data_IF_594861681475
#
_entry.id   IF_594861681475
#
_cell.length_a   1.000
_cell.length_b   1.000
_cell.length_c   1.000
_cell.angle_alpha   90.00
_cell.angle_beta   90.00
_cell.angle_gamma   90.00
#
_symmetry.space_group_name_H-M   'P 1'
#
loop_
_entity.id
_entity.type
_entity.pdbx_description
1 polymer ?
#
# COMPACT_ATOMS: atom_id res chain seq x y z
N UNK A 1 -6.01 6.70 47.98
CA UNK A 1 -6.24 6.26 46.51
C UNK A 1 -7.51 7.14 45.86
N UNK A 2 -7.84 8.10 46.08
CA UNK A 2 -8.90 8.66 45.61
C UNK A 2 -8.85 9.84 44.82
N UNK A 3 -7.55 10.18 44.43
CA UNK A 3 -6.94 11.40 44.02
C UNK A 3 -6.59 11.50 42.82
N UNK A 4 -6.10 9.96 42.06
CA UNK A 4 -5.33 9.93 40.86
C UNK A 4 -6.58 9.17 39.80
N UNK A 5 -7.96 8.65 40.17
CA UNK A 5 -9.20 8.78 39.42
C UNK A 5 -9.73 9.69 38.43
N UNK A 6 -9.64 10.76 39.38
CA UNK A 6 -9.86 12.02 38.86
C UNK A 6 -9.19 12.53 37.60
N UNK A 7 -8.16 12.66 37.90
CA UNK A 7 -7.32 13.37 36.69
C UNK A 7 -7.29 12.22 35.70
N UNK A 8 -7.75 11.12 35.43
CA UNK A 8 -8.03 10.14 34.71
C UNK A 8 -9.45 10.46 33.80
N UNK A 9 -9.87 10.95 34.69
CA UNK A 9 -11.43 11.23 33.92
C UNK A 9 -11.38 12.80 33.27
N UNK A 10 -10.95 13.75 33.79
CA UNK A 10 -10.48 14.97 33.45
C UNK A 10 -10.01 14.85 32.11
N UNK A 11 -8.70 14.13 31.58
CA UNK A 11 -8.38 13.78 30.74
C UNK A 11 -9.36 13.21 29.51
N UNK A 12 -10.41 12.31 29.89
CA UNK A 12 -11.26 11.81 28.75
C UNK A 12 -12.21 12.92 28.62
N UNK A 13 -12.59 13.91 28.84
CA UNK A 13 -13.48 14.74 28.54
C UNK A 13 -13.53 16.14 27.93
N UNK A 14 -12.28 16.08 27.25
CA UNK A 14 -11.80 17.26 26.95
C UNK A 14 -11.46 17.20 25.51
N UNK A 15 -11.78 15.76 24.77
CA UNK A 15 -11.74 15.43 23.54
C UNK A 15 -13.05 15.12 22.75
N UNK A 16 -13.74 15.60 22.95
CA UNK A 16 -15.29 15.73 22.65
C UNK A 16 -14.67 16.65 20.94
N UNK A 17 -14.16 16.46 20.25
CA UNK A 17 -13.67 17.40 18.62
C UNK A 17 -15.46 16.66 18.32
N UNK A 18 -16.02 18.05 18.05
CA UNK A 18 -17.07 18.34 17.02
C UNK A 18 -16.35 17.79 16.10
N UNK A 19 -17.14 16.62 15.07
CA UNK A 19 -16.88 15.97 13.55
C UNK A 19 -17.24 17.20 12.95
N UNK A 20 -16.34 18.12 12.63
CA UNK A 20 -16.53 18.79 11.67
C UNK A 20 -17.05 18.34 10.73
N UNK A 21 -18.31 18.43 9.79
CA UNK A 21 -18.50 18.16 8.44
C UNK A 21 -17.57 17.59 7.42
N UNK A 22 -16.55 16.72 7.54
CA UNK A 22 -15.89 15.95 6.49
C UNK A 22 -15.98 14.54 6.54
N UNK A 23 -17.60 14.28 6.69
CA UNK A 23 -18.07 13.20 6.15
C UNK A 23 -18.62 13.09 4.95
N UNK A 24 -17.13 13.24 3.97
CA UNK A 24 -17.53 12.68 2.81
C UNK A 24 -17.81 11.45 1.83
N UNK A 25 -17.94 10.22 3.24
CA UNK A 25 -18.00 9.19 2.91
C UNK A 25 -16.48 8.34 2.30
N UNK A 26 -15.60 9.29 2.63
CA UNK A 26 -13.99 8.65 1.81
C UNK A 26 -13.50 8.13 3.34
N UNK A 27 -14.16 8.61 4.24
CA UNK A 27 -13.20 8.07 5.83
C UNK A 27 -14.54 7.50 6.68
N UNK A 28 -13.68 6.24 6.14
CA UNK A 28 -14.96 4.95 7.27
C UNK A 28 -13.69 4.77 8.75
N UNK A 29 -14.17 5.65 9.57
CA UNK A 29 -13.28 5.07 11.12
C UNK A 29 -14.51 4.49 11.86
N UNK A 30 -13.82 3.39 11.71
CA UNK A 30 -14.55 2.51 12.91
C UNK A 30 -13.87 2.64 14.20
N UNK A 31 -14.20 3.78 14.98
CA UNK A 31 -13.70 4.21 16.22
C UNK A 31 -14.15 5.49 16.91
N UNK A 32 -13.58 5.88 17.79
CA UNK A 32 -14.01 7.14 18.80
C UNK A 32 -13.00 8.24 18.30
N UNK A 33 -11.89 7.89 17.50
CA UNK A 33 -10.98 8.77 17.30
C UNK A 33 -10.91 8.75 15.66
N UNK A 34 -10.51 10.11 15.18
CA UNK A 34 -10.45 10.28 14.15
C UNK A 34 -8.91 10.68 13.54
N UNK A 35 -7.96 10.71 12.64
CA UNK A 35 -6.86 11.58 12.56
C UNK A 35 -7.30 12.86 12.02
N UNK A 36 -6.71 13.87 12.07
CA UNK A 36 -6.64 15.30 11.47
C UNK A 36 -6.45 14.87 9.86
N UNK A 37 -7.18 15.92 8.93
CA UNK A 37 -6.91 16.68 8.11
C UNK A 37 -5.56 16.84 7.99
N UNK A 38 -4.63 16.40 6.80
CA UNK A 38 -3.46 17.06 6.17
C UNK A 38 -3.48 18.72 6.31
N UNK A 39 -4.91 19.26 6.14
CA UNK A 39 -4.76 20.64 6.34
C UNK A 39 -4.73 21.24 7.65
N UNK A 40 -5.67 20.06 8.34
CA UNK A 40 -5.56 20.80 10.04
C UNK A 40 -3.96 20.89 10.97
N UNK A 41 -3.03 19.81 9.97
CA UNK A 41 -1.82 20.19 11.11
C UNK A 41 -0.63 20.82 10.03
N UNK A 42 0.04 21.91 10.84
CA UNK A 42 0.96 22.38 10.07
C UNK A 42 2.35 22.40 11.05
N UNK A 43 3.21 21.91 10.48
CA UNK A 43 4.59 21.75 11.03
C UNK A 43 4.96 22.77 11.35
N UNK A 44 5.20 23.44 12.14
CA UNK A 44 5.99 24.99 12.89
C UNK A 44 7.53 25.32 12.20
N UNK A 45 8.07 26.51 12.19
CA UNK A 45 9.19 26.77 11.78
C UNK A 45 10.44 25.55 12.79
N UNK A 46 10.95 24.63 11.99
CA UNK A 46 11.88 23.25 12.68
C UNK A 46 12.57 23.05 11.26
N UNK A 47 13.85 22.01 11.87
CA UNK A 47 14.47 21.23 10.10
C UNK A 47 13.44 20.37 10.09
N UNK A 48 12.25 19.78 10.67
CA UNK A 48 11.43 18.84 9.90
C UNK A 48 10.65 19.68 8.91
N UNK A 49 10.06 20.94 8.90
CA UNK A 49 9.50 21.82 8.41
C UNK A 49 10.36 21.88 7.14
N UNK A 50 11.80 22.34 7.52
CA UNK A 50 13.01 22.33 6.30
C UNK A 50 12.82 20.92 5.15
N UNK A 51 12.76 19.87 5.86
CA UNK A 51 12.92 18.35 5.55
C UNK A 51 11.68 18.28 4.54
N UNK A 52 10.23 18.84 4.96
CA UNK A 52 8.74 18.95 4.22
C UNK A 52 9.31 19.56 3.12
N UNK A 53 9.84 20.74 2.86
CA UNK A 53 10.17 21.17 1.80
C UNK A 53 10.80 21.16 0.96
N UNK A 54 12.08 20.29 1.19
CA UNK A 54 12.95 19.80 0.60
C UNK A 54 12.20 18.41 -0.07
N UNK A 55 11.29 17.67 0.42
CA UNK A 55 10.98 16.52 0.07
C UNK A 55 9.81 17.07 -1.42
N UNK A 56 8.58 18.02 -1.10
CA UNK A 56 7.64 18.66 -2.16
C UNK A 56 8.96 19.13 -3.43
N UNK A 57 9.95 19.67 -2.89
CA UNK A 57 10.83 20.16 -4.43
C UNK A 57 11.55 19.02 -4.82
N UNK A 58 11.27 18.17 -4.25
CA UNK A 58 12.15 17.07 -5.11
C UNK A 58 10.83 16.06 -6.02
N UNK A 59 9.64 16.01 -4.88
CA UNK A 59 8.62 15.08 -5.75
C UNK A 59 8.33 15.93 -7.08
N UNK A 60 8.23 17.36 -7.27
CA UNK A 60 8.18 18.10 -8.01
C UNK A 60 8.92 18.60 -9.54
N UNK A 61 10.41 17.69 -8.93
CA UNK A 61 11.62 17.53 -9.83
C UNK A 61 11.54 16.41 -10.80
N UNK A 62 10.82 15.17 -10.11
CA UNK A 62 10.25 14.19 -10.40
C UNK A 62 9.44 14.57 -12.17
N UNK A 63 10.18 14.51 -13.58
CA UNK A 63 9.73 14.48 -14.83
C UNK A 63 8.42 13.26 -15.15
N UNK A 64 7.51 13.82 -15.36
CA UNK A 64 6.14 13.24 -15.34
C UNK A 64 5.83 12.07 -16.61
N UNK A 65 7.02 12.24 -17.06
CA UNK A 65 7.10 11.50 -19.07
C UNK A 65 7.82 10.65 -18.69
N UNK A 66 8.85 10.50 -17.50
CA UNK A 66 9.70 9.74 -17.54
C UNK A 66 9.38 8.77 -16.49
N UNK A 67 8.33 8.81 -15.48
CA UNK A 67 7.32 8.46 -15.04
C UNK A 67 6.60 6.98 -15.41
N UNK A 68 5.49 8.04 -16.42
CA UNK A 68 5.07 7.19 -17.68
C UNK A 68 5.89 6.25 -18.72
N UNK A 69 7.58 6.23 -18.51
CA UNK A 69 7.80 5.50 -19.43
C UNK A 69 7.59 4.43 -19.88
N UNK A 70 7.83 3.43 -18.73
CA UNK A 70 7.73 2.20 -18.62
C UNK A 70 6.15 1.22 -19.32
N UNK A 71 5.48 2.35 -18.42
CA UNK A 71 4.02 1.98 -18.69
C UNK A 71 3.61 1.85 -20.22
N UNK A 72 4.08 3.68 -20.53
CA UNK A 72 3.52 3.42 -22.22
C UNK A 72 4.02 2.35 -22.99
N UNK A 73 5.51 2.23 -23.07
CA UNK A 73 6.39 1.31 -23.38
C UNK A 73 5.26 -0.76 -23.39
N UNK A 74 5.00 -0.63 -22.19
CA UNK A 74 4.59 -2.03 -21.50
C UNK A 74 2.78 -1.65 -22.73
N UNK A 75 2.50 -0.65 -22.40
CA UNK A 75 0.85 -0.98 -23.58
C UNK A 75 1.07 -0.61 -25.01
N UNK A 76 2.40 -0.78 -25.05
CA UNK A 76 2.73 -0.16 -27.20
C UNK A 76 2.40 1.45 -27.21
N UNK A 77 2.42 1.67 -26.15
CA UNK A 77 2.03 3.35 -26.49
C UNK A 77 3.69 4.15 -26.93
N UNK A 78 3.86 5.38 -27.65
CA UNK A 78 5.21 5.71 -27.90
C UNK A 78 5.65 6.94 -26.65
N UNK A 79 7.19 6.29 -25.96
CA UNK A 79 7.56 7.10 -25.45
C UNK A 79 9.05 7.94 -25.80
N UNK A 80 9.26 8.68 -25.81
CA UNK A 80 10.89 9.58 -25.83
C UNK A 80 11.55 9.55 -24.72
N UNK A 81 10.81 9.35 -23.55
CA UNK A 81 11.54 9.96 -22.20
C UNK A 81 12.47 8.83 -21.97
N UNK A 82 13.78 9.36 -21.31
CA UNK A 82 14.78 8.71 -20.54
C UNK A 82 13.89 7.86 -19.56
N UNK A 83 14.01 6.40 -19.50
CA UNK A 83 13.43 5.53 -18.49
C UNK A 83 14.33 5.77 -17.03
N UNK A 84 13.57 5.21 -16.07
CA UNK A 84 14.49 5.37 -14.53
C UNK A 84 15.07 4.25 -14.60
N UNK A 85 15.96 4.78 -13.77
CA UNK A 85 16.79 3.77 -13.24
C UNK A 85 16.57 2.57 -12.32
N UNK A 86 17.90 1.62 -11.78
CA UNK A 86 17.63 1.03 -10.77
C UNK A 86 16.37 -0.22 -10.68
N UNK A 87 15.78 0.48 -9.56
CA UNK A 87 14.95 -1.10 -9.49
C UNK A 87 13.49 -0.66 -10.39
N UNK A 88 13.30 0.44 -11.18
CA UNK A 88 12.28 1.39 -12.41
C UNK A 88 13.21 0.73 -13.79
N UNK A 89 14.45 0.14 -13.36
CA UNK A 89 15.40 -0.22 -15.12
C UNK A 89 13.91 -0.92 -15.92
N UNK A 90 13.94 -1.51 -17.32
CA UNK A 90 13.65 -1.86 -18.51
C UNK A 90 13.40 -3.51 -18.04
N UNK A 91 14.55 -4.20 -17.46
CA UNK A 91 14.43 -5.23 -17.29
C UNK A 91 14.74 -6.13 -15.72
N UNK A 92 14.06 -4.94 -14.86
CA UNK A 92 13.51 -5.13 -13.62
C UNK A 92 12.21 -5.67 -13.22
N UNK A 93 11.64 -6.66 -12.81
CA UNK A 93 10.41 -7.10 -12.64
C UNK A 93 9.70 -6.04 -11.69
N UNK A 94 10.08 -5.71 -10.70
CA UNK A 94 9.16 -4.62 -9.71
C UNK A 94 9.61 -2.80 -10.54
N UNK A 95 9.78 -2.75 -11.64
CA UNK A 95 9.05 -1.36 -12.22
C UNK A 95 7.80 -1.43 -12.53
N UNK A 96 7.96 -0.11 -11.89
CA UNK A 96 5.97 0.99 -12.01
C UNK A 96 6.26 0.68 -10.49
N UNK A 97 6.45 0.11 -9.13
CA UNK A 97 6.08 0.27 -7.78
C UNK A 97 6.26 1.71 -7.59
N UNK A 98 7.59 2.29 -8.10
CA UNK A 98 8.00 3.67 -7.54
C UNK A 98 6.46 4.89 -8.16
N UNK A 99 6.14 4.62 -9.26
CA UNK A 99 5.02 5.50 -9.73
C UNK A 99 3.59 5.28 -8.32
N UNK A 100 3.50 3.72 -7.84
CA UNK A 100 2.39 3.79 -6.95
C UNK A 100 2.93 4.76 -5.51
N UNK A 101 4.38 4.85 -4.91
CA UNK A 101 4.58 5.96 -3.91
C UNK A 101 5.01 7.37 -4.43
N UNK A 102 5.02 7.32 -6.06
CA UNK A 102 5.01 8.89 -6.00
C UNK A 102 3.57 9.28 -6.32
N UNK A 103 2.67 8.62 -6.29
CA UNK A 103 0.92 9.11 -6.33
C UNK A 103 0.49 9.25 -5.26
N UNK A 104 0.82 8.36 -4.06
CA UNK A 104 0.73 8.30 -2.56
C UNK A 104 1.19 9.91 -2.24
N UNK A 105 2.67 9.66 -2.35
CA UNK A 105 3.45 10.90 -1.71
C UNK A 105 2.59 12.06 -2.34
N UNK A 106 2.92 12.71 -3.56
CA UNK A 106 2.03 14.07 -4.41
C UNK A 106 0.23 13.99 -4.10
N UNK A 107 -0.12 12.74 -4.17
CA UNK A 107 -1.91 13.26 -3.20
C UNK A 107 -1.42 13.69 -2.07
N UNK A 108 -1.02 13.51 -0.71
CA UNK A 108 -0.85 13.87 0.39
C UNK A 108 -0.40 15.02 0.62
N UNK A 109 0.74 15.60 -0.27
CA UNK A 109 0.89 16.80 -0.48
C UNK A 109 0.16 18.08 -0.99
N UNK A 110 -0.51 17.38 -2.53
CA UNK A 110 -1.81 18.09 -2.98
C UNK A 110 -2.87 18.16 -2.05
N UNK A 111 -3.23 17.60 -1.57
CA UNK A 111 -4.39 17.88 -0.17
C UNK A 111 -4.20 19.20 0.41
N UNK A 112 -2.53 19.00 1.02
CA UNK A 112 -2.35 20.54 2.00
C UNK A 112 -2.02 21.80 1.02
N UNK A 113 -1.65 21.58 0.21
CA UNK A 113 -1.20 22.30 -0.98
C UNK A 113 -1.26 22.51 -2.31
N UNK A 114 -2.37 22.78 -2.14
CA UNK A 114 -3.62 22.61 -3.95
C UNK A 114 -3.00 23.73 -4.61
N UNK A 115 -2.87 23.63 -6.09
CA UNK A 115 -2.11 25.06 -6.92
C UNK A 115 -0.83 25.07 -6.70
N UNK A 116 -0.14 23.83 -6.81
CA UNK A 116 1.20 23.74 -7.53
C UNK A 116 1.42 23.24 -8.33
N UNK A 117 3.14 23.21 -9.08
CA UNK A 117 3.24 22.53 -10.19
C UNK A 117 3.28 20.70 -9.40
N UNK A 118 3.73 20.58 -8.48
CA UNK A 118 3.34 18.81 -8.25
C UNK A 118 1.40 18.75 -8.59
N UNK A 119 0.59 19.57 -8.14
CA UNK A 119 -0.54 19.41 -8.60
C UNK A 119 -1.63 18.84 -9.97
N UNK A 120 0.17 19.63 -10.96
CA UNK A 120 -0.27 19.53 -12.48
C UNK A 120 0.57 18.29 -12.87
N UNK A 121 1.48 17.87 -12.86
CA UNK A 121 1.95 17.01 -12.34
C UNK A 121 1.38 15.73 -12.06
N UNK A 122 0.52 15.42 -11.14
CA UNK A 122 0.07 14.37 -10.44
C UNK A 122 -1.26 14.24 -11.21
N UNK A 123 -2.00 15.44 -12.15
CA UNK A 123 -2.79 15.19 -12.92
C UNK A 123 -2.21 14.81 -14.24
N UNK A 124 -1.17 15.04 -14.74
CA UNK A 124 -0.90 14.54 -15.82
C UNK A 124 -0.29 12.94 -15.87
N UNK A 125 0.30 12.39 -14.71
CA UNK A 125 0.40 10.96 -15.05
C UNK A 125 -0.76 10.55 -14.73
N UNK A 126 -1.84 10.63 -13.50
CA UNK A 126 -3.25 9.88 -13.63
C UNK A 126 -3.56 9.75 -15.16
N UNK A 127 -3.42 11.05 -16.19
CA UNK A 127 -4.11 11.21 -17.28
C UNK A 127 -2.90 9.79 -18.26
N UNK A 128 -2.20 10.18 -18.20
CA UNK A 128 -1.08 9.27 -18.66
C UNK A 128 -1.24 7.34 -18.15
N UNK A 129 -1.50 6.76 -17.09
CA UNK A 129 -2.24 5.73 -17.09
C UNK A 129 -3.19 5.69 -17.23
N UNK A 130 -4.02 6.24 -17.10
CA UNK A 130 -5.29 5.90 -17.77
C UNK A 130 -5.74 5.93 -19.21
N UNK A 131 -4.31 6.22 -19.98
CA UNK A 131 -4.07 5.94 -21.58
C UNK A 131 -3.85 4.30 -21.30
N UNK A 132 -2.49 4.47 -20.94
CA UNK A 132 -2.57 2.88 -21.00
C UNK A 132 -3.47 1.64 -20.20
N UNK A 133 -4.18 2.34 -19.30
CA UNK A 133 -4.92 1.45 -18.92
C UNK A 133 -6.26 1.13 -20.23
N UNK A 134 -6.22 2.04 -20.84
CA UNK A 134 -7.45 2.22 -21.95
C UNK A 134 -6.91 1.34 -22.90
N UNK A 135 -5.94 1.37 -23.01
CA UNK A 135 -4.80 0.19 -24.31
C UNK A 135 -5.28 -1.12 -24.27
N UNK A 136 -5.09 -1.61 -22.58
CA UNK A 136 -5.04 -2.80 -22.29
C UNK A 136 -6.87 -3.62 -22.55
N UNK A 137 -7.96 -2.28 -21.96
CA UNK A 137 -9.23 -2.44 -22.28
C UNK A 137 -9.66 -3.87 -20.83
N UNK A 138 -8.44 -4.58 -19.88
CA UNK A 138 -8.90 -5.80 -19.04
C UNK A 138 -9.29 -5.06 -17.58
N UNK A 139 -8.35 -3.63 -17.31
CA UNK A 139 -8.22 -2.99 -16.48
C UNK A 139 -7.04 -3.37 -15.77
N UNK A 140 -6.54 -4.43 -16.75
CA UNK A 140 -4.56 -4.27 -16.29
C UNK A 140 -4.10 -2.93 -16.32
N UNK A 141 -3.00 -2.62 -15.36
CA UNK A 141 -2.67 -1.50 -15.86
C UNK A 141 -0.95 -1.96 -14.76
N UNK A 142 0.16 -2.17 -15.43
CA UNK A 142 1.87 -2.11 -14.82
C UNK A 142 2.45 -1.79 -16.03
N UNK A 143 3.84 -1.61 -15.26
CA UNK A 143 4.54 -1.62 -16.24
C UNK A 143 5.99 -2.70 -16.69
N UNK A 144 5.31 -3.80 -16.57
CA UNK A 144 6.03 -5.03 -16.95
C UNK A 144 4.90 -5.77 -17.88
N UNK A 145 5.08 -6.99 -18.60
CA UNK A 145 3.83 -7.62 -19.06
C UNK A 145 3.07 -8.21 -18.46
N UNK A 146 1.86 -8.67 -19.04
CA UNK A 146 0.59 -9.38 -17.98
C UNK A 146 1.13 -10.72 -18.04
N UNK A 147 1.95 -11.57 -18.69
CA UNK A 147 2.61 -13.06 -18.62
C UNK A 147 3.46 -12.54 -17.45
N UNK A 148 4.06 -12.48 -16.78
CA UNK A 148 4.21 -12.02 -15.51
C UNK A 148 3.16 -13.01 -14.31
N UNK A 149 1.98 -12.23 -14.28
CA UNK A 149 1.00 -13.16 -13.25
C UNK A 149 0.72 -14.27 -13.63
N UNK A 150 1.31 -14.60 -15.29
CA UNK A 150 0.82 -16.25 -15.76
C UNK A 150 1.53 -17.27 -15.08
N UNK A 151 3.26 -16.55 -15.10
CA UNK A 151 4.31 -17.20 -14.78
C UNK A 151 4.14 -17.49 -12.78
N UNK A 152 3.94 -16.76 -12.51
CA UNK A 152 3.39 -16.50 -11.11
C UNK A 152 2.33 -17.52 -10.19
N UNK A 153 1.29 -17.26 -11.24
CA UNK A 153 -0.13 -18.31 -11.11
C UNK A 153 0.32 -19.84 -11.11
N UNK A 154 1.41 -19.92 -11.99
CA UNK A 154 1.27 -21.65 -12.87
C UNK A 154 2.84 -22.01 -12.04
N UNK A 155 3.54 -21.13 -11.82
CA UNK A 155 4.90 -21.66 -11.52
C UNK A 155 5.26 -21.26 -9.57
N UNK A 156 4.67 -20.42 -9.16
CA UNK A 156 5.04 -19.83 -7.97
C UNK A 156 6.19 -19.42 -8.18
N UNK A 157 6.86 -18.71 -8.84
CA UNK A 157 8.71 -18.50 -9.13
C UNK A 157 8.88 -17.95 -10.38
N UNK A 158 10.11 -17.27 -10.06
CA UNK A 158 10.63 -17.04 -12.16
C UNK A 158 10.05 -15.70 -12.80
N UNK A 159 9.50 -15.00 -11.10
CA UNK A 159 9.05 -13.34 -11.46
C UNK A 159 9.55 -12.75 -10.37
N UNK A 160 10.07 -11.45 -10.64
CA UNK A 160 10.00 -10.58 -9.58
C UNK A 160 8.32 -9.75 -8.76
N UNK A 161 7.68 -10.28 -7.35
CA UNK A 161 6.81 -10.02 -7.23
C UNK A 161 5.77 -8.64 -7.82
N UNK A 162 4.77 -9.24 -9.12
CA UNK A 162 3.72 -8.96 -9.48
C UNK A 162 2.92 -8.00 -8.88
N UNK A 163 2.22 -9.02 -7.64
CA UNK A 163 1.36 -8.24 -7.10
C UNK A 163 1.52 -7.15 -6.45
N UNK A 164 3.01 -7.34 -5.63
CA UNK A 164 3.32 -6.22 -4.86
C UNK A 164 3.98 -4.88 -5.68
N UNK A 165 4.05 -5.00 -7.23
CA UNK A 165 4.27 -3.89 -8.04
C UNK A 165 2.67 -3.41 -7.99
N UNK A 166 1.66 -4.57 -8.17
CA UNK A 166 0.42 -3.91 -8.75
C UNK A 166 -0.44 -3.15 -7.40
N UNK A 167 0.01 -4.00 -6.52
CA UNK A 167 -0.23 -2.84 -5.32
C UNK A 167 0.16 -1.62 -4.89
N UNK A 168 1.20 -1.22 -5.12
CA UNK A 168 1.67 0.01 -5.10
C UNK A 168 1.10 1.15 -5.93
N UNK A 169 0.67 0.50 -7.17
CA UNK A 169 -0.26 1.16 -8.29
C UNK A 169 -1.35 1.17 -7.90
N UNK A 170 -2.01 0.54 -7.31
CA UNK A 170 -3.88 0.61 -7.04
C UNK A 170 -3.84 1.52 -5.51
N UNK A 171 -2.71 1.06 -4.99
CA UNK A 171 -2.40 2.22 -3.60
C UNK A 171 -2.48 3.53 -4.05
N UNK A 172 -1.71 3.87 -4.56
CA UNK A 172 -1.25 5.34 -5.10
C UNK A 172 -2.46 5.94 -6.11
N UNK A 173 -3.01 5.30 -6.31
CA UNK A 173 -3.95 6.00 -7.15
C UNK A 173 -5.79 5.75 -6.26
N UNK A 174 -5.64 4.89 -5.45
CA UNK A 174 -6.72 5.44 -4.48
C UNK A 174 -6.32 6.26 -3.33
N UNK A 175 -5.09 6.09 -3.34
CA UNK A 175 -4.92 7.65 -2.29
C UNK A 175 -4.95 9.27 -3.26
N UNK A 176 -4.91 8.74 -4.65
CA UNK A 176 -4.51 10.14 -5.53
C UNK A 176 -6.67 10.25 -5.37
N UNK A 177 -7.01 9.58 -5.43
CA UNK A 177 -8.97 9.82 -4.85
C UNK A 177 -9.13 10.39 -3.98
N UNK A 178 -8.45 9.95 -2.79
CA UNK A 178 -9.38 9.91 -1.41
C UNK A 178 -8.56 11.52 -1.11
N UNK A 179 -7.66 11.58 -1.48
CA UNK A 179 -7.11 12.98 -0.93
C UNK A 179 -7.50 14.24 -2.06
N UNK A 180 -7.74 13.69 -3.03
CA UNK A 180 -7.42 14.97 -4.27
C UNK A 180 -9.04 14.70 -4.93
N UNK A 181 -9.97 13.70 -4.56
CA UNK A 181 -11.24 13.23 -5.63
C UNK A 181 -11.03 13.39 -6.87
N UNK A 182 -10.28 12.65 -6.94
CA UNK A 182 -9.76 12.58 -8.47
C UNK A 182 -10.49 11.14 -8.99
N UNK A 183 -11.96 11.45 -9.63
CA UNK A 183 -13.31 10.16 -10.15
C UNK A 183 -12.13 9.08 -10.84
N UNK A 184 -11.72 10.08 -11.92
CA UNK A 184 -10.73 8.81 -12.64
C UNK A 184 -9.33 8.16 -12.20
N UNK A 185 -9.02 8.31 -11.11
CA UNK A 185 -8.37 7.24 -10.21
C UNK A 185 -9.21 6.41 -9.54
N UNK A 186 -10.13 6.75 -9.17
CA UNK A 186 -11.06 5.71 -8.47
C UNK A 186 -11.81 4.80 -9.56
N UNK A 187 -11.82 5.18 -10.80
CA UNK A 187 -12.24 4.18 -11.82
C UNK A 187 -11.47 3.41 -12.85
N UNK A 188 -10.12 3.96 -12.05
CA UNK A 188 -8.79 3.20 -12.49
C UNK A 188 -8.91 1.65 -11.81
N UNK A 189 -8.76 2.43 -10.50
CA UNK A 189 -8.77 1.23 -9.35
C UNK A 189 -9.59 0.49 -9.09
N UNK A 190 -11.08 0.80 -9.22
CA UNK A 190 -12.06 -0.66 -9.68
C UNK A 190 -11.89 -1.38 -11.36
N UNK A 191 -11.30 -1.29 -12.34
CA UNK A 191 -10.91 -1.77 -12.99
C UNK A 191 -9.64 -2.14 -12.56
N UNK A 192 -8.87 -2.46 -11.70
CA UNK A 192 -7.13 -2.94 -11.67
C UNK A 192 -8.02 -3.90 -10.36
N UNK A 193 -8.73 -3.84 -9.55
CA UNK A 193 -9.43 -4.80 -8.73
C UNK A 193 -10.28 -5.65 -9.29
N UNK A 194 -11.07 -5.43 -9.89
CA UNK A 194 -11.93 -6.29 -11.11
C UNK A 194 -11.06 -7.18 -12.70
N UNK A 195 -9.87 -6.61 -12.88
CA UNK A 195 -9.22 -7.67 -13.40
C UNK A 195 -8.57 -8.43 -12.32
N UNK A 196 -8.14 -8.03 -10.85
CA UNK A 196 -7.38 -9.13 -9.60
C UNK A 196 -8.34 -10.11 -9.91
N UNK A 197 -9.66 -9.71 -9.76
CA UNK A 197 -10.67 -10.97 -8.76
C UNK A 197 -11.65 -11.81 -10.66
N UNK A 198 -11.11 -11.37 -11.10
CA UNK A 198 -10.87 -12.52 -12.86
C UNK A 198 -9.58 -13.23 -12.60
N UNK A 199 -8.81 -12.60 -12.09
CA UNK A 199 -7.50 -13.71 -12.38
C UNK A 199 -7.28 -14.79 -10.84
N UNK A 200 -8.28 -14.23 -9.89
CA UNK A 200 -7.96 -15.10 -8.17
C UNK A 200 -9.26 -16.26 -8.82
N UNK A 201 -10.28 -15.86 -9.67
CA UNK A 201 -11.34 -16.83 -9.59
C UNK A 201 -11.02 -17.41 -10.03
N UNK A 202 -9.93 -17.76 -11.11
CA UNK A 202 -9.51 -18.98 -12.25
C UNK A 202 -8.65 -20.19 -11.40
N UNK A 203 -7.94 -19.48 -10.10
CA UNK A 203 -7.02 -20.74 -9.59
C UNK A 203 -7.79 -21.40 -8.50
N UNK A 204 -7.42 -23.01 -8.17
CA UNK A 204 -7.25 -23.61 -7.23
C UNK A 204 -6.69 -23.07 -6.01
N UNK A 205 -7.98 -22.87 -5.04
CA UNK A 205 -7.45 -22.68 -3.68
C UNK A 205 -6.18 -23.18 -3.25
N UNK A 206 -5.60 -23.94 -2.87
CA UNK A 206 -4.65 -24.83 -3.10
C UNK A 206 -3.29 -23.75 -3.77
N UNK A 207 -3.22 -23.27 -4.79
CA UNK A 207 -2.23 -22.62 -5.83
C UNK A 207 -2.47 -21.08 -4.84
N UNK A 208 -3.76 -20.43 -4.74
CA UNK A 208 -3.98 -19.46 -3.80
C UNK A 208 -2.99 -19.59 -2.49
N UNK A 209 -3.19 -20.37 -1.87
CA UNK A 209 -2.46 -20.69 -0.27
C UNK A 209 -1.00 -21.07 -0.49
N UNK A 210 -0.63 -21.34 -1.67
CA UNK A 210 0.82 -21.45 -2.56
C UNK A 210 1.49 -20.37 -2.81
N UNK A 211 0.60 -19.93 -2.98
CA UNK A 211 0.95 -17.90 -4.15
C UNK A 211 1.47 -17.10 -2.44
N UNK A 212 0.56 -17.50 -1.61
CA UNK A 212 0.47 -16.72 0.22
C UNK A 212 1.71 -17.02 0.40
N UNK A 213 2.42 -18.15 0.55
CA UNK A 213 3.49 -18.52 1.48
C UNK A 213 4.66 -17.83 1.25
N UNK A 214 4.79 -17.12 2.25
CA UNK A 214 6.20 -16.45 2.06
C UNK A 214 7.32 -16.77 3.20
N UNK A 215 6.62 -17.42 3.91
CA UNK A 215 8.41 -18.23 4.85
C UNK A 215 9.58 -18.64 4.45
N UNK A 216 9.21 -18.79 2.89
CA UNK A 216 10.55 -19.41 2.23
C UNK A 216 10.94 -18.10 1.01
N UNK A 217 11.99 -17.68 1.49
CA UNK A 217 12.39 -16.51 0.48
C UNK A 217 12.12 -16.60 -0.86
N UNK A 218 11.00 -16.77 -1.32
CA UNK A 218 10.91 -16.19 -3.01
C UNK A 218 10.36 -14.65 -3.31
N UNK A 219 10.89 -14.35 -3.69
CA UNK A 219 10.71 -12.96 -4.29
C UNK A 219 9.31 -12.66 -5.20
N UNK A 220 8.93 -13.88 -5.89
CA UNK A 220 7.89 -14.17 -6.91
C UNK A 220 6.56 -13.96 -5.90
N UNK A 221 6.60 -14.33 -4.61
CA UNK A 221 5.28 -14.73 -3.91
C UNK A 221 5.24 -13.52 -2.68
N UNK A 222 5.80 -12.04 -3.16
CA UNK A 222 5.64 -10.69 -2.06
C UNK A 222 4.34 -10.27 -2.75
N UNK A 223 3.16 -10.11 -1.74
CA UNK A 223 2.19 -9.40 -2.10
C UNK A 223 1.52 -8.02 -1.91
N UNK A 224 2.55 -7.39 -1.45
CA UNK A 224 2.19 -5.91 -0.58
C UNK A 224 0.86 -6.13 0.15
N UNK A 225 0.42 -5.24 0.52
CA UNK A 225 -0.88 -4.67 0.77
C UNK A 225 -1.93 -4.98 -0.19
N UNK A 226 -2.01 -5.83 -0.84
CA UNK A 226 -2.95 -6.40 -1.48
C UNK A 226 -4.55 -6.28 -0.48
N UNK A 227 -4.24 -6.91 0.21
CA UNK A 227 -5.49 -7.18 1.66
C UNK A 227 -5.64 -5.87 2.47
N UNK A 228 -4.35 -4.81 2.24
CA UNK A 228 -5.19 -3.68 2.62
C UNK A 228 -6.10 -2.72 1.93
N UNK A 229 -5.41 -2.64 0.77
CA UNK A 229 -6.22 -1.67 -0.89
C UNK A 229 -7.25 -1.90 -0.96
N UNK A 230 -7.54 -3.67 -1.20
CA UNK A 230 -8.81 -3.96 -1.29
C UNK A 230 -10.13 -3.91 -0.15
N UNK A 231 -9.34 -4.26 1.07
CA UNK A 231 -10.65 -3.95 1.94
C UNK A 231 -10.31 -2.26 2.07
N UNK A 232 -9.82 -1.41 1.87
CA UNK A 232 -10.19 0.13 2.10
C UNK A 232 -11.16 0.28 0.98
N UNK A 233 -10.92 -0.29 -0.51
CA UNK A 233 -12.00 -0.01 -1.64
C UNK A 233 -13.62 -0.58 -1.22
N UNK A 234 -13.26 -2.24 -0.30
CA UNK A 234 -14.11 -2.43 0.15
C UNK A 234 -15.26 -1.63 0.83
N UNK A 235 -14.13 -0.90 2.26
CA UNK A 235 -14.95 0.50 2.88
C UNK A 235 -15.28 1.88 2.24
N UNK A 236 -15.17 2.04 1.03
CA UNK A 236 -15.47 2.98 -0.05
C UNK A 236 -16.51 2.59 -0.65
N UNK A 237 -16.57 1.75 -1.55
CA UNK A 237 -17.56 1.48 -2.53
C UNK A 237 -18.79 1.01 -1.52
N UNK A 238 -18.56 -0.35 -0.86
CA UNK A 238 -19.62 -1.04 0.08
C UNK A 238 -20.00 -2.31 -0.92
N UNK A 239 -18.74 -2.80 -2.07
CA UNK A 239 -19.12 -3.64 -2.55
C UNK A 239 -18.85 -5.14 -2.30
N UNK A 240 -19.20 -5.90 -1.94
CA UNK A 240 -18.82 -7.07 -1.07
C UNK A 240 -17.84 -7.82 -1.87
N UNK A 241 -18.06 -8.01 -3.06
CA UNK A 241 -16.85 -8.36 -4.00
C UNK A 241 -15.36 -8.28 -3.94
N UNK A 242 -15.27 -6.73 -3.08
CA UNK A 242 -13.94 -6.63 -2.94
C UNK A 242 -13.36 -6.94 -1.41
N UNK A 243 -14.60 -7.26 -0.48
CA UNK A 243 -14.48 -7.44 0.75
C UNK A 243 -13.70 -9.40 0.66
N UNK A 244 -14.55 -9.98 -0.28
CA UNK A 244 -13.94 -11.61 -0.25
C UNK A 244 -12.86 -11.77 -1.26
N UNK A 245 -12.85 -11.14 -2.52
CA UNK A 245 -11.39 -10.83 -3.07
C UNK A 245 -10.53 -10.65 -1.64
N UNK A 246 -10.12 -9.23 -1.15
CA UNK A 246 -9.59 -8.98 0.11
C UNK A 246 -8.85 -10.30 0.93
N UNK A 247 -9.93 -11.40 0.93
CA UNK A 247 -9.86 -11.91 1.58
C UNK A 247 -8.74 -13.40 1.48
N UNK A 248 -8.65 -13.42 -0.35
CA UNK A 248 -7.87 -14.51 -0.72
C UNK A 248 -6.05 -13.66 -0.64
N UNK A 249 -6.08 -12.26 -0.23
CA UNK A 249 -4.93 -11.90 0.54
C UNK A 249 -4.06 -11.97 1.58
N UNK A 250 -5.10 -12.44 2.52
CA UNK A 250 -4.57 -12.83 4.13
C UNK A 250 -4.18 -13.67 4.06
N UNK A 251 -3.13 -14.09 4.37
CA UNK A 251 -2.02 -15.18 4.58
C UNK A 251 -2.27 -16.21 6.06
N UNK A 252 -3.61 -17.16 5.50
CA UNK A 252 -4.14 -18.06 7.01
C UNK A 252 -2.97 -18.81 7.71
N UNK A 253 -1.79 -19.14 7.37
CA UNK A 253 -0.26 -19.32 8.26
C UNK A 253 0.12 -17.85 9.08
N UNK A 254 -0.03 -16.95 8.67
CA UNK A 254 0.76 -15.61 9.08
C UNK A 254 -0.58 -15.19 9.85
N UNK A 255 -1.44 -14.88 9.63
CA UNK A 255 -2.48 -15.06 10.33
C UNK A 255 -3.34 -15.67 11.67
N UNK A 256 -3.40 -16.90 11.72
CA UNK A 256 -3.62 -18.13 13.01
C UNK A 256 -2.61 -18.03 13.88
N UNK A 257 -0.68 -18.22 13.25
CA UNK A 257 0.08 -17.77 14.03
C UNK A 257 0.04 -16.50 15.24
N UNK A 258 -0.51 -15.18 14.62
CA UNK A 258 -0.53 -14.12 15.50
C UNK A 258 -1.53 -14.12 16.58
N UNK A 259 -3.13 -14.60 15.58
CA UNK A 259 -4.06 -15.07 16.76
C UNK A 259 -3.54 -16.18 18.03
N UNK A 260 -2.97 -16.92 17.81
CA UNK A 260 -2.70 -17.57 18.50
C UNK A 260 -1.13 -16.78 19.55
N UNK A 261 -0.75 -15.75 19.63
CA UNK A 261 0.27 -15.30 19.73
C UNK A 261 1.46 -16.01 19.82
N UNK A 262 1.82 -16.91 18.77
CA UNK A 262 2.85 -17.51 18.27
C UNK A 262 3.87 -16.70 17.12
N UNK A 263 5.27 -16.17 18.20
CA UNK A 263 6.18 -15.33 17.18
C UNK A 263 6.90 -16.29 16.55
N UNK A 264 6.38 -15.89 15.36
CA UNK A 264 7.13 -16.64 14.12
C UNK A 264 7.47 -15.55 13.53
N UNK A 265 7.79 -13.74 13.73
CA UNK A 265 8.99 -13.04 13.12
C UNK A 265 10.11 -13.06 13.21
N UNK A 266 10.52 -14.27 13.53
CA UNK A 266 11.95 -14.25 13.09
C UNK A 266 12.40 -15.01 11.57
N UNK A 267 13.40 -14.27 11.20
CA UNK A 267 13.39 -14.85 10.02
C UNK A 267 13.11 -14.24 8.83
N UNK A 268 11.75 -13.68 9.62
CA UNK A 268 10.26 -13.54 7.82
C UNK A 268 11.07 -11.85 7.20
N UNK A 269 11.26 -11.38 6.25
CA UNK A 269 11.26 -10.19 5.93
C UNK A 269 10.54 -9.14 6.18
N UNK A 270 10.79 -8.42 6.90
CA UNK A 270 9.66 -7.36 7.32
C UNK A 270 8.85 -6.34 6.54
N UNK A 271 9.41 -5.91 5.01
CA UNK A 271 9.05 -5.47 3.82
C UNK A 271 7.53 -6.02 3.58
N UNK A 272 7.81 -7.82 3.41
CA UNK A 272 6.93 -8.55 2.66
C UNK A 272 5.86 -9.03 3.98
N UNK A 273 5.96 -8.76 5.16
CA UNK A 273 5.39 -9.34 6.25
C UNK A 273 4.58 -7.75 7.10
N UNK A 274 4.74 -6.66 7.46
CA UNK A 274 4.67 -5.76 8.09
C UNK A 274 3.08 -5.22 7.59
N UNK A 275 3.56 -5.16 6.22
CA UNK A 275 2.08 -5.05 4.92
C UNK A 275 0.98 -5.47 5.40
N UNK A 276 1.08 -6.62 5.36
CA UNK A 276 0.11 -7.44 5.23
C UNK A 276 -0.82 -7.19 6.95
N UNK A 277 -0.17 -6.47 7.61
CA UNK A 277 -0.98 -6.36 9.32
C UNK A 277 -1.97 -5.40 9.33
N UNK A 278 -1.43 -4.09 8.46
CA UNK A 278 -2.24 -3.07 7.82
C UNK A 278 -3.86 -3.39 7.28
N UNK A 279 -3.55 -4.67 6.09
CA UNK A 279 -4.58 -5.21 5.54
C UNK A 279 -5.72 -6.22 7.06
N UNK A 280 -5.09 -6.20 8.02
CA UNK A 280 -5.60 -6.80 9.16
C UNK A 280 -6.68 -5.91 10.12
N UNK A 281 -5.61 -5.03 9.81
CA UNK A 281 -6.65 -3.71 10.79
C UNK A 281 -7.34 -3.48 9.74
N UNK A 282 -7.37 -2.99 8.80
CA UNK A 282 -8.55 -2.61 7.36
C UNK A 282 -9.85 -3.57 7.69
N UNK A 283 -9.32 -4.84 7.67
CA UNK A 283 -10.31 -6.08 8.00
C UNK A 283 -11.37 -5.69 9.32
N UNK A 284 -10.40 -5.71 10.18
CA UNK A 284 -11.51 -5.05 11.68
C UNK A 284 -12.28 -4.09 11.51
N UNK A 285 -11.41 -3.14 10.56
CA UNK A 285 -12.64 -1.63 10.89
C UNK A 285 -13.78 -2.12 10.14
N UNK A 286 -13.67 -3.14 8.43
CA UNK A 286 -14.81 -2.88 7.90
C UNK A 286 -15.69 -4.04 8.38
N UNK A 287 -15.52 -5.49 9.01
CA UNK A 287 -16.40 -6.37 9.37
C UNK A 287 -16.44 -6.53 11.00
N UNK A 288 -15.39 -5.93 12.08
CA UNK A 288 -15.69 -5.89 13.37
C UNK A 288 -15.39 -7.49 13.84
N UNK A 289 -14.42 -7.71 13.23
CA UNK A 289 -14.31 -9.99 12.99
C UNK A 289 -13.07 -9.88 13.96
N UNK A 290 -12.81 -9.54 15.78
CA UNK A 290 -12.13 -9.83 16.82
C UNK A 290 -10.81 -10.40 16.28
N UNK A 291 -11.12 -11.54 15.88
CA UNK A 291 -10.03 -12.26 15.47
C UNK A 291 -8.33 -11.55 14.57
N UNK A 292 -8.57 -10.78 13.81
CA UNK A 292 -7.90 -9.79 13.16
C UNK A 292 -6.94 -8.77 14.25
N UNK A 293 -8.39 -8.14 14.97
CA UNK A 293 -7.84 -7.16 15.96
C UNK A 293 -6.27 -7.98 17.25
N UNK A 294 -6.65 -9.33 17.39
CA UNK A 294 -6.12 -9.89 17.97
C UNK A 294 -4.77 -10.33 17.51
N UNK A 295 -4.90 -10.71 16.28
CA UNK A 295 -3.51 -10.83 15.27
C UNK A 295 -2.59 -9.49 15.47
N UNK A 296 -3.48 -8.79 15.19
CA UNK A 296 -3.03 -6.94 15.09
C UNK A 296 -1.73 -6.76 16.54
N UNK A 297 -2.54 -6.98 17.55
CA UNK A 297 -2.20 -6.53 19.17
C UNK A 297 -1.35 -7.28 19.41
N UNK A 298 -1.44 -8.95 18.79
CA UNK A 298 -0.21 -10.06 19.22
C UNK A 298 1.04 -9.81 18.62
N UNK A 299 0.43 -9.43 17.03
CA UNK A 299 1.87 -8.69 16.49
C UNK A 299 2.78 -7.08 16.82
N UNK A 300 1.71 -6.20 17.10
CA UNK A 300 2.41 -4.82 17.84
C UNK A 300 3.58 -5.70 18.98
N UNK A 301 2.60 -6.36 19.76
CA UNK A 301 3.47 -6.89 21.55
C UNK A 301 4.95 -7.67 21.01
N UNK A 302 4.84 -8.30 19.79
CA UNK A 302 6.36 -9.38 19.30
C UNK A 302 6.77 -8.28 19.26
N UNK A 303 6.59 -7.29 17.98
CA UNK A 303 7.39 -6.67 17.27
C UNK A 303 8.32 -5.58 17.79
N UNK A 304 7.19 -5.10 19.27
CA UNK A 304 8.30 -3.93 19.99
C UNK A 304 8.80 -4.31 20.85
N UNK A 305 8.35 -5.37 21.29
CA UNK A 305 9.90 -6.12 22.29
C UNK A 305 10.70 -6.72 22.06
N UNK A 306 10.68 -7.27 20.77
CA UNK A 306 11.40 -8.50 20.23
C UNK A 306 12.54 -8.15 18.92
N UNK A 307 11.70 -7.75 18.36
CA UNK A 307 11.98 -7.60 16.39
C UNK A 307 12.04 -6.02 16.44
N UNK A 308 11.81 -5.08 17.05
CA UNK A 308 12.58 -3.86 17.04
C UNK A 308 13.85 -3.03 17.25
N UNK A 309 14.55 -2.66 16.81
CA UNK A 309 16.01 -1.82 17.34
C UNK A 309 15.62 -0.31 17.76
N UNK A 310 16.57 -0.04 18.54
CA UNK A 310 16.22 1.20 19.44
C UNK A 310 16.01 2.61 18.61
N UNK A 311 16.16 2.16 17.88
CA UNK A 311 15.95 3.35 16.38
C UNK A 311 14.54 3.70 16.00
N UNK A 312 13.75 2.43 16.28
CA UNK A 312 12.52 2.48 15.90
C UNK A 312 12.68 1.40 14.80
N UNK A 313 13.37 0.92 14.04
CA UNK A 313 13.21 0.35 12.91
C UNK A 313 13.34 -1.29 12.96
N UNK A 314 12.62 -2.19 12.24
CA UNK A 314 12.77 -3.20 12.27
C UNK A 314 13.41 -3.98 10.69
N UNK A 315 14.24 -5.15 10.76
CA UNK A 315 14.57 -5.48 9.48
C UNK A 315 14.48 -7.24 9.90
N UNK A 316 14.20 -8.02 8.76
CA UNK A 316 14.54 -9.52 8.30
C UNK A 316 15.36 -10.00 7.27
N UNK A 317 16.16 -10.88 7.23
CA UNK A 317 16.96 -11.21 5.90
C UNK A 317 16.24 -11.61 4.88
N UNK A 318 16.40 -11.27 3.54
CA UNK A 318 16.61 -11.05 2.43
C UNK A 318 16.79 -12.74 1.84
N UNK A 319 15.26 -13.12 1.09
CA UNK A 319 15.65 -15.01 0.99
C UNK A 319 16.75 -15.23 0.31
N UNK A 320 17.87 -14.29 -0.71
CA UNK A 320 18.82 -14.33 -1.47
C UNK A 320 20.08 -13.66 -1.00
N UNK A 321 20.41 -13.13 0.26
CA UNK A 321 21.03 -12.18 0.94
C UNK A 321 22.37 -13.42 1.62
N UNK A 322 21.95 -14.59 1.51
CA UNK A 322 23.15 -15.38 2.03
C UNK A 322 24.28 -15.41 1.50
N UNK A 323 24.60 -14.39 0.63
CA UNK A 323 26.12 -14.27 -0.28
C UNK A 323 26.30 -12.71 -0.28
N UNK A 324 25.24 -11.79 0.30
CA UNK A 324 25.84 -10.33 0.75
C UNK A 324 26.37 -9.83 2.19
N UNK A 325 27.16 -9.97 2.65
CA UNK A 325 27.51 -9.52 3.85
C UNK A 325 27.71 -7.61 4.06
N UNK A 326 26.85 -6.80 2.93
CA UNK A 326 26.67 -5.87 3.10
C UNK A 326 25.38 -5.46 3.57
N UNK A 327 25.04 -5.50 5.16
CA UNK A 327 23.96 -4.75 5.73
C UNK A 327 23.24 -3.20 5.16
N UNK A 328 22.86 -3.54 4.16
CA UNK A 328 22.20 -2.58 3.55
C UNK A 328 21.10 -1.98 4.88
N UNK A 329 20.93 -1.32 5.37
CA UNK A 329 20.28 -0.13 6.26
C UNK A 329 19.39 0.34 4.87
N UNK A 330 17.96 -0.27 4.55
CA UNK A 330 17.11 0.16 4.16
C UNK A 330 15.82 1.01 5.04
#
# INVERSE_FOLDING_TARGET
>A
MTRLLWVIIAFLGVFQVKASKLDNGKHLVVGKLYPFSNKEVELTASWIKQRESLNITWLESLEPDRLLHNFRVAAGLPSSAKPLEGWEALHIGLRGHFVGHYLSAAAWVVEKYAGTHLTHNLKYVVEGLYECQQVYGSGYLSAFPETDFDILETRFTGVWAPYYTFHKIMQGLLDVYVHTGNEKAYKMVLSMADYVERRMSRLAPSNIEQMMYTVTANPSNEMGGMNEVLYELYRLSKNRKYLDLATLFDPVWFLESLVWGEDILSGLHANTHIVLVNGFVQRYEATQEQKYMTAVVNFWNMLMHAHTYANGTSSGPRPNAVTDTSVSAE
#
